data_IF_495666439821
#
_entry.id   IF_495666439821
#
_cell.length_a   1.000
_cell.length_b   1.000
_cell.length_c   1.000
_cell.angle_alpha   90.00
_cell.angle_beta   90.00
_cell.angle_gamma   90.00
#
_symmetry.space_group_name_H-M   'P 1'
#
loop_
_entity.id
_entity.type
_entity.pdbx_description
1 polymer ?
#
# COMPACT_ATOMS: atom_id res chain seq x y z
N UNK A 1 9.57 -5.45 -23.53
CA UNK A 1 8.09 -5.05 -24.12
C UNK A 1 7.63 -3.61 -24.22
N UNK A 2 6.98 -3.08 -25.13
CA UNK A 2 6.99 -2.20 -25.47
C UNK A 2 6.47 -1.47 -24.29
N UNK A 3 7.07 0.01 -23.92
CA UNK A 3 6.24 0.72 -23.02
C UNK A 3 4.85 1.56 -23.14
N UNK A 4 4.18 1.07 -22.53
CA UNK A 4 1.80 1.35 -22.90
C UNK A 4 2.46 2.62 -22.34
N UNK A 5 2.74 3.02 -21.59
CA UNK A 5 2.45 4.37 -20.59
C UNK A 5 3.27 5.19 -20.84
N UNK A 6 2.42 6.79 -21.52
CA UNK A 6 2.71 7.65 -22.04
C UNK A 6 3.37 8.80 -20.93
N UNK A 7 4.33 9.68 -20.93
CA UNK A 7 5.48 10.74 -20.41
C UNK A 7 4.27 12.27 -20.48
N UNK A 8 3.84 12.43 -21.80
CA UNK A 8 3.06 13.36 -21.99
C UNK A 8 1.70 13.69 -21.81
N UNK A 9 1.71 14.38 -20.60
CA UNK A 9 -0.18 14.97 -19.69
C UNK A 9 -0.23 15.85 -20.62
N UNK A 10 0.37 16.67 -21.41
CA UNK A 10 -0.05 18.08 -21.98
C UNK A 10 -1.00 17.16 -23.28
N UNK A 11 -0.96 16.45 -23.81
CA UNK A 11 -1.79 15.61 -24.53
C UNK A 11 -3.39 16.11 -24.23
N UNK A 12 -3.36 15.33 -23.02
CA UNK A 12 -4.76 15.37 -22.54
C UNK A 12 -5.90 16.27 -22.54
N UNK A 13 -4.98 17.45 -22.67
CA UNK A 13 -5.89 18.86 -22.85
C UNK A 13 -6.67 18.61 -23.99
N UNK A 14 -6.22 17.77 -24.76
CA UNK A 14 -7.01 17.43 -26.25
C UNK A 14 -8.40 17.02 -26.32
N UNK A 15 -9.41 17.32 -26.47
CA UNK A 15 -10.61 16.88 -26.97
C UNK A 15 -10.40 15.12 -27.11
N UNK A 16 -11.16 14.18 -26.66
CA UNK A 16 -10.61 13.07 -26.16
C UNK A 16 -11.83 12.12 -25.21
N UNK A 17 -11.82 10.94 -25.18
CA UNK A 17 -12.35 10.32 -24.39
C UNK A 17 -12.13 10.12 -22.99
N UNK A 18 -12.63 10.53 -22.24
CA UNK A 18 -12.93 10.76 -20.35
C UNK A 18 -11.26 10.45 -19.78
N UNK A 19 -11.35 11.51 -18.77
CA UNK A 19 -9.99 11.23 -18.15
C UNK A 19 -9.89 10.87 -16.69
N UNK A 20 -9.39 9.46 -16.60
CA UNK A 20 -9.92 8.26 -15.11
C UNK A 20 -8.43 8.62 -15.11
N UNK A 21 -8.42 8.66 -13.18
CA UNK A 21 -7.47 8.79 -12.17
C UNK A 21 -7.12 7.55 -11.59
N UNK A 22 -6.20 6.49 -11.69
CA UNK A 22 -6.72 5.22 -10.99
C UNK A 22 -5.93 5.61 -9.53
N UNK A 23 -6.49 4.66 -8.71
CA UNK A 23 -6.52 4.94 -7.02
C UNK A 23 -6.82 5.99 -6.49
N UNK A 24 -7.77 5.52 -5.48
CA UNK A 24 -8.24 6.39 -4.62
C UNK A 24 -7.80 6.88 -3.53
N UNK A 25 -6.32 7.36 -3.81
CA UNK A 25 -4.97 7.59 -2.78
C UNK A 25 -4.67 8.82 -2.72
N UNK A 26 -3.85 9.58 -1.56
CA UNK A 26 -3.26 10.65 -1.73
C UNK A 26 -2.58 11.34 -2.78
N UNK A 27 -2.10 10.41 -3.45
CA UNK A 27 -1.10 10.89 -4.84
C UNK A 27 -2.57 11.39 -5.91
N UNK A 28 -2.98 10.54 -5.67
CA UNK A 28 -4.62 10.87 -6.69
C UNK A 28 -5.32 12.16 -6.79
N UNK A 29 -5.23 12.29 -5.33
CA UNK A 29 -5.92 13.81 -5.30
C UNK A 29 -4.69 15.68 -5.52
N UNK A 30 -3.18 14.84 -5.35
CA UNK A 30 -2.47 15.82 -5.96
C UNK A 30 -2.91 15.83 -7.43
N UNK A 31 -2.53 14.34 -7.84
CA UNK A 31 -2.61 14.50 -9.74
C UNK A 31 -4.15 15.37 -10.18
N UNK A 32 -5.34 15.47 -9.06
CA UNK A 32 -6.40 15.59 -9.76
C UNK A 32 -6.29 17.30 -9.42
N UNK A 33 -6.15 17.88 -8.47
CA UNK A 33 -5.31 19.57 -8.26
C UNK A 33 -4.57 19.76 -9.57
N UNK A 34 -3.58 19.13 -9.53
CA UNK A 34 -2.33 19.71 -11.09
C UNK A 34 -3.18 19.74 -12.15
N UNK A 35 -4.29 18.75 -12.34
CA UNK A 35 -4.68 18.74 -13.42
C UNK A 35 -6.21 19.78 -13.74
N UNK A 36 -6.31 20.03 -12.13
CA UNK A 36 -7.49 21.34 -13.01
C UNK A 36 -6.88 22.67 -13.01
N UNK A 37 -5.12 22.59 -12.57
CA UNK A 37 -4.23 23.93 -12.68
C UNK A 37 -3.79 23.76 -14.19
N UNK A 38 -4.10 22.60 -14.86
CA UNK A 38 -3.56 23.16 -16.01
C UNK A 38 -4.76 22.70 -17.28
N UNK A 39 -6.32 22.81 -16.53
CA UNK A 39 -7.26 22.38 -17.67
C UNK A 39 -7.64 21.42 -18.24
N UNK A 40 -7.01 20.53 -17.26
CA UNK A 40 -7.54 19.13 -17.71
C UNK A 40 -8.21 18.53 -16.74
N UNK A 41 -9.66 17.95 -17.47
CA UNK A 41 -10.86 17.89 -16.94
C UNK A 41 -10.58 16.84 -16.83
N UNK A 42 -10.55 16.00 -15.19
CA UNK A 42 -11.23 14.78 -14.92
C UNK A 42 -12.23 14.44 -14.24
N UNK A 43 -13.25 13.05 -15.06
CA UNK A 43 -14.31 12.39 -15.12
C UNK A 43 -14.19 11.83 -13.52
N UNK A 44 -13.75 11.25 -12.86
CA UNK A 44 -13.59 10.19 -12.27
C UNK A 44 -12.48 9.69 -11.62
N UNK A 45 -12.27 9.13 -10.32
CA UNK A 45 -11.08 8.14 -9.69
C UNK A 45 -11.85 6.44 -9.81
N UNK A 46 -10.64 6.04 -9.86
CA UNK A 46 -11.39 4.35 -10.15
C UNK A 46 -9.99 3.72 -8.91
N UNK A 47 -10.83 2.78 -8.41
CA UNK A 47 -9.89 1.78 -7.11
C UNK A 47 -10.71 0.35 -7.41
N UNK A 48 -9.53 -0.64 -6.76
CA UNK A 48 -10.08 -2.08 -6.68
C UNK A 48 -10.46 -2.40 -5.83
N UNK A 49 -10.77 -1.40 -4.74
CA UNK A 49 -11.46 -1.69 -3.66
C UNK A 49 -12.84 -1.59 -3.45
N UNK A 50 -13.27 -2.33 -3.34
CA UNK A 50 -14.86 -1.85 -3.78
C UNK A 50 -15.54 -0.68 -2.35
N UNK A 51 -14.97 -0.63 -1.40
CA UNK A 51 -15.28 -0.37 -0.19
C UNK A 51 -15.27 1.54 -0.70
N UNK A 52 -14.11 1.55 -1.55
CA UNK A 52 -13.99 3.06 -1.95
C UNK A 52 -15.36 3.62 -3.09
N UNK A 53 -16.03 3.34 -3.35
CA UNK A 53 -17.33 3.28 -4.44
C UNK A 53 -17.97 4.11 -3.48
N UNK A 54 -18.56 3.99 -2.77
CA UNK A 54 -19.57 4.99 -1.96
C UNK A 54 -18.69 6.38 -1.57
N UNK A 55 -17.69 6.54 -1.39
CA UNK A 55 -17.05 7.73 -1.31
C UNK A 55 -16.69 8.76 -2.64
N UNK A 56 -16.34 9.99 -2.29
CA UNK A 56 -15.91 10.83 -3.36
C UNK A 56 -14.22 10.95 -3.39
N UNK A 57 -13.67 11.86 -4.12
CA UNK A 57 -12.31 12.18 -3.66
C UNK A 57 -11.96 13.57 -4.83
N UNK A 58 -12.19 14.56 -3.77
CA UNK A 58 -11.71 16.13 -4.85
C UNK A 58 -12.74 16.48 -5.94
N UNK A 59 -14.48 15.74 -4.86
CA UNK A 59 -15.91 15.95 -5.22
C UNK A 59 -16.05 15.18 -6.68
N UNK A 60 -15.50 14.27 -7.20
CA UNK A 60 -15.51 13.13 -8.19
C UNK A 60 -15.99 11.87 -7.42
N UNK A 61 -16.46 11.22 -8.34
CA UNK A 61 -17.05 9.55 -7.93
C UNK A 61 -15.47 8.76 -7.81
N UNK A 62 -15.85 7.83 -7.24
CA UNK A 62 -14.94 6.77 -7.15
C UNK A 62 -15.80 5.39 -7.57
N UNK A 63 -15.24 4.85 -8.98
CA UNK A 63 -15.63 4.07 -9.70
C UNK A 63 -14.63 2.30 -9.13
N UNK A 64 -15.15 1.29 -8.56
CA UNK A 64 -14.81 0.35 -8.42
C UNK A 64 -14.52 0.01 -9.82
N UNK A 65 -12.99 -0.13 -10.03
CA UNK A 65 -12.41 -0.90 -11.37
C UNK A 65 -12.96 -1.90 -12.38
N UNK A 66 -13.53 -2.57 -11.80
CA UNK A 66 -14.59 -3.84 -12.68
C UNK A 66 -16.10 -3.50 -13.55
N UNK A 67 -16.29 -2.29 -12.74
CA UNK A 67 -17.47 -1.31 -13.69
C UNK A 67 -17.18 -0.71 -14.36
N UNK A 68 -15.45 -0.05 -14.62
CA UNK A 68 -14.98 0.86 -15.49
C UNK A 68 -15.88 0.43 -16.88
N UNK A 69 -15.56 -1.02 -17.44
CA UNK A 69 -16.04 -0.96 -18.75
C UNK A 69 -17.38 -0.91 -19.38
N UNK A 70 -18.06 -0.91 -17.86
CA UNK A 70 -19.54 -0.64 -18.42
C UNK A 70 -20.50 1.11 -18.35
N UNK A 71 -19.17 1.88 -17.31
CA UNK A 71 -19.74 3.47 -17.22
C UNK A 71 -18.55 4.02 -18.35
N UNK A 72 -17.35 3.79 -18.73
CA UNK A 72 -16.73 4.14 -19.40
C UNK A 72 -15.83 3.28 -20.81
N UNK A 73 -16.66 2.67 -21.57
CA UNK A 73 -16.02 1.61 -22.26
C UNK A 73 -15.08 2.19 -23.40
N UNK A 74 -14.57 3.56 -23.35
CA UNK A 74 -13.66 3.85 -23.61
C UNK A 74 -12.69 5.53 -22.61
N UNK A 75 -11.88 5.32 -22.51
CA UNK A 75 -11.08 6.41 -21.34
C UNK A 75 -9.48 6.18 -21.70
N UNK A 76 -9.52 7.66 -21.01
CA UNK A 76 -7.77 7.93 -20.93
C UNK A 76 -7.38 7.75 -19.40
N UNK A 77 -6.49 6.82 -18.67
CA UNK A 77 -5.99 6.57 -17.34
C UNK A 77 -4.53 6.96 -17.01
N UNK A 78 -5.11 8.33 -15.76
CA UNK A 78 -3.55 9.12 -15.30
C UNK A 78 -3.33 7.98 -14.43
N UNK A 79 -2.67 6.78 -14.42
CA UNK A 79 -1.59 6.09 -13.23
C UNK A 79 -1.00 6.64 -11.99
N UNK A 80 -1.94 6.87 -11.02
CA UNK A 80 -0.93 8.42 -10.06
C UNK A 80 -0.71 7.12 -8.63
N UNK A 81 -1.05 5.88 -8.68
CA UNK A 81 -0.59 4.96 -8.04
C UNK A 81 1.17 4.28 -7.83
N UNK A 82 1.31 3.67 -6.70
CA UNK A 82 2.64 3.40 -6.67
C UNK A 82 2.67 1.29 -7.90
N UNK A 83 1.41 1.35 -8.36
CA UNK A 83 1.56 -0.09 -8.47
C UNK A 83 1.02 0.14 -10.26
N UNK A 84 2.48 0.74 -10.91
CA UNK A 84 2.22 1.08 -12.09
C UNK A 84 2.03 -0.11 -13.21
N UNK A 85 2.73 -1.56 -13.29
CA UNK A 85 2.86 -2.42 -14.15
C UNK A 85 1.72 -3.38 -13.65
N UNK A 86 1.05 -3.65 -12.59
CA UNK A 86 -0.17 -4.35 -11.96
C UNK A 86 -1.21 -3.42 -12.15
N UNK A 87 -1.19 -2.43 -12.47
CA UNK A 87 -2.93 -1.64 -12.91
C UNK A 87 -2.47 -1.26 -14.56
N UNK A 88 -1.68 -1.30 -15.16
CA UNK A 88 -1.91 -1.36 -16.56
C UNK A 88 -2.02 -2.81 -17.40
N UNK A 89 -1.39 -4.10 -16.16
CA UNK A 89 -2.36 -5.28 -16.77
C UNK A 89 -3.49 -5.24 -16.31
N UNK A 90 -4.19 -5.44 -15.49
CA UNK A 90 -5.46 -5.33 -14.55
C UNK A 90 -6.32 -4.48 -16.31
N UNK A 91 -5.75 -3.28 -16.74
CA UNK A 91 -6.40 -2.23 -17.42
C UNK A 91 -6.66 -2.65 -18.94
N UNK A 92 -5.59 -3.07 -19.02
CA UNK A 92 -5.63 -4.18 -20.69
C UNK A 92 -6.36 -5.57 -20.50
N UNK A 93 -6.49 -6.28 -19.57
CA UNK A 93 -7.67 -6.85 -19.47
C UNK A 93 -8.76 -6.65 -19.43
N UNK A 94 -9.06 -5.29 -19.55
CA UNK A 94 -10.48 -5.18 -19.57
C UNK A 94 -10.27 -4.26 -21.02
N UNK A 95 -9.13 -4.36 -21.75
CA UNK A 95 -9.32 -3.86 -22.96
C UNK A 95 -9.13 -2.61 -23.27
N UNK A 96 -8.73 -1.22 -22.31
CA UNK A 96 -8.00 -0.27 -22.53
C UNK A 96 -6.31 -0.07 -22.74
N UNK A 97 -6.10 0.89 -23.20
CA UNK A 97 -4.72 1.01 -23.98
C UNK A 97 -3.99 2.14 -23.93
N UNK A 98 -5.06 3.04 -23.59
CA UNK A 98 -4.55 4.95 -23.42
C UNK A 98 -4.05 5.38 -21.58
N UNK A 99 -2.99 4.84 -21.40
CA UNK A 99 -2.43 5.51 -20.07
C UNK A 99 -0.99 6.57 -20.00
N UNK A 100 -1.21 7.08 -18.81
CA UNK A 100 -0.56 8.53 -18.83
C UNK A 100 0.23 8.18 -17.03
N UNK A 101 1.69 8.78 -17.27
CA UNK A 101 2.54 9.02 -16.06
C UNK A 101 2.08 10.33 -15.28
N UNK A 102 2.21 10.53 -14.11
CA UNK A 102 1.67 11.37 -13.22
C UNK A 102 2.77 12.53 -13.64
N UNK A 103 4.03 12.09 -13.55
CA UNK A 103 5.13 12.21 -13.54
C UNK A 103 5.28 14.25 -13.63
N UNK A 104 4.87 14.20 -14.93
CA UNK A 104 5.42 15.79 -15.27
C UNK A 104 4.07 16.72 -14.22
N UNK A 105 3.41 16.50 -13.98
CA UNK A 105 1.94 16.50 -12.89
C UNK A 105 2.63 16.85 -11.71
N UNK A 106 3.79 16.00 -10.90
CA UNK A 106 4.17 16.02 -10.33
C UNK A 106 5.64 16.27 -9.68
N UNK A 107 6.58 16.79 -10.79
CA UNK A 107 7.69 17.69 -10.73
C UNK A 107 7.65 18.84 -10.02
N UNK A 108 6.32 20.00 -11.28
CA UNK A 108 6.36 21.08 -10.44
C UNK A 108 5.13 21.69 -9.40
N UNK A 109 4.50 20.01 -8.99
CA UNK A 109 3.52 20.16 -8.26
C UNK A 109 3.73 21.00 -6.92
N UNK A 110 3.16 22.11 -6.06
CA UNK A 110 3.11 23.23 -4.94
C UNK A 110 2.41 22.75 -4.15
N UNK A 111 2.60 21.59 -2.70
CA UNK A 111 2.01 21.11 -1.94
C UNK A 111 1.20 22.02 -1.00
N UNK A 112 2.03 23.01 -0.95
CA UNK A 112 1.43 24.68 -0.25
C UNK A 112 0.10 25.74 -1.13
N UNK A 113 0.16 25.27 -2.30
CA UNK A 113 -0.86 25.86 -2.84
C UNK A 113 -2.53 25.41 -2.47
N UNK A 114 -2.57 23.88 -2.31
CA UNK A 114 -3.62 23.39 -2.47
C UNK A 114 -4.09 22.56 -0.66
N UNK A 115 -5.47 22.46 -0.53
CA UNK A 115 -5.57 21.69 0.73
C UNK A 115 -5.19 20.38 1.07
N UNK A 116 -4.89 19.61 1.33
CA UNK A 116 -5.10 18.59 1.28
C UNK A 116 -5.65 17.56 2.23
N UNK A 117 -5.98 16.12 2.53
CA UNK A 117 -6.25 15.53 3.34
C UNK A 117 -5.56 14.98 4.57
N UNK A 118 -4.11 15.03 3.92
CA UNK A 118 -3.03 14.93 4.70
C UNK A 118 -2.32 16.12 4.90
N UNK A 119 -1.48 15.88 6.01
CA UNK A 119 -0.02 17.03 6.10
C UNK A 119 0.46 17.11 4.73
N UNK A 120 1.19 17.93 4.48
CA UNK A 120 2.50 18.64 3.70
C UNK A 120 3.54 18.10 3.32
N UNK A 121 3.95 17.38 4.42
CA UNK A 121 5.10 16.73 4.69
C UNK A 121 4.82 15.10 3.97
N UNK A 122 3.50 14.72 4.60
CA UNK A 122 3.32 13.30 4.35
C UNK A 122 3.06 14.11 2.94
N UNK A 123 2.61 14.26 2.03
CA UNK A 123 2.01 14.41 0.89
C UNK A 123 3.50 14.37 -0.09
N UNK A 124 4.65 15.35 0.38
CA UNK A 124 5.65 15.60 -0.28
C UNK A 124 6.21 14.35 -0.68
N UNK A 125 6.77 13.71 0.53
CA UNK A 125 7.19 12.19 0.75
C UNK A 125 6.15 11.02 0.04
N UNK A 126 5.02 11.09 0.22
CA UNK A 126 3.96 10.72 -0.91
C UNK A 126 3.99 10.46 -2.49
N UNK A 127 4.62 11.98 -2.89
CA UNK A 127 4.77 12.40 -4.34
C UNK A 127 6.20 11.72 -4.80
N UNK A 128 7.11 12.03 -3.58
CA UNK A 128 8.69 11.24 -4.05
C UNK A 128 8.52 9.99 -4.34
N UNK A 129 8.31 9.04 -3.39
CA UNK A 129 7.91 7.61 -3.46
C UNK A 129 7.35 7.19 -4.98
N UNK A 130 6.05 7.90 -5.37
CA UNK A 130 4.95 7.76 -6.79
C UNK A 130 6.43 8.07 -8.04
N UNK A 131 6.91 9.37 -7.94
CA UNK A 131 7.89 9.62 -9.12
C UNK A 131 9.14 8.51 -9.03
N UNK A 132 9.60 7.53 -7.84
CA UNK A 132 10.65 7.24 -8.05
C UNK A 132 10.02 5.82 -8.74
N UNK A 133 8.71 5.10 -8.18
CA UNK A 133 8.35 4.31 -8.63
C UNK A 133 7.99 3.75 -10.34
N UNK A 134 7.53 5.31 -10.61
CA UNK A 134 7.06 5.63 -11.80
C UNK A 134 8.59 5.81 -12.60
N UNK A 135 9.42 6.53 -12.34
CA UNK A 135 10.71 6.41 -13.41
C UNK A 135 11.44 5.22 -13.27
N UNK A 136 10.78 4.13 -12.22
CA UNK A 136 11.17 2.78 -12.35
C UNK A 136 10.59 2.08 -13.38
N UNK A 137 9.29 2.71 -13.52
CA UNK A 137 8.71 1.59 -14.68
C UNK A 137 8.96 2.25 -16.19
N UNK A 138 9.95 3.37 -16.16
CA UNK A 138 10.01 3.41 -17.34
C UNK A 138 12.04 3.19 -17.63
N UNK A 139 12.95 2.45 -16.52
CA UNK A 139 14.11 2.18 -16.79
C UNK A 139 14.55 0.69 -16.44
N UNK A 140 14.41 0.05 -17.53
CA UNK A 140 14.99 -1.29 -17.48
C UNK A 140 16.35 -1.78 -16.87
N UNK A 141 17.48 -0.53 -16.70
CA UNK A 141 18.60 -0.85 -16.39
C UNK A 141 18.60 -1.12 -15.04
N UNK A 142 17.90 -0.90 -14.19
CA UNK A 142 17.15 -0.36 -12.53
C UNK A 142 16.40 -1.85 -11.67
N UNK A 143 17.24 -2.42 -10.90
CA UNK A 143 16.15 -3.48 -10.40
C UNK A 143 15.17 -2.61 -9.27
N UNK A 144 13.79 -2.77 -8.88
CA UNK A 144 13.10 -2.36 -8.04
C UNK A 144 12.43 -2.93 -7.42
N UNK A 145 12.76 -2.67 -5.94
CA UNK A 145 11.53 -3.76 -5.55
C UNK A 145 10.72 -3.32 -4.99
N UNK A 146 9.35 -4.17 -5.24
CA UNK A 146 7.76 -3.43 -4.74
C UNK A 146 7.78 -3.22 -3.17
N UNK A 147 8.08 -4.78 -2.64
CA UNK A 147 7.85 -4.88 -1.19
C UNK A 147 8.56 -6.02 -0.53
N UNK A 148 9.04 -6.11 0.81
CA UNK A 148 9.89 -6.89 1.67
C UNK A 148 8.49 -7.27 2.59
N UNK A 149 8.55 -8.22 2.98
CA UNK A 149 8.75 -8.87 4.49
C UNK A 149 9.18 -9.17 5.55
N UNK A 150 8.94 -8.27 6.81
CA UNK A 150 10.14 -7.84 7.52
C UNK A 150 9.39 -8.58 8.52
N UNK A 151 10.39 -10.06 8.76
CA UNK A 151 9.74 -11.25 10.16
C UNK A 151 10.60 -10.85 11.75
N UNK A 152 9.64 -9.95 11.84
CA UNK A 152 10.32 -9.29 12.76
C UNK A 152 9.84 -10.41 14.01
N UNK A 153 9.23 -11.65 14.74
CA UNK A 153 9.30 -12.23 15.39
C UNK A 153 7.60 -14.09 15.05
N UNK A 154 8.38 -14.67 15.48
CA UNK A 154 7.43 -15.64 15.49
C UNK A 154 6.32 -16.09 15.89
N UNK A 155 6.18 -15.33 17.47
CA UNK A 155 5.64 -15.04 18.44
C UNK A 155 4.35 -14.23 18.30
N UNK A 156 3.15 -15.01 19.01
CA UNK A 156 1.95 -14.45 18.30
C UNK A 156 1.41 -14.47 19.49
N UNK A 157 0.29 -13.43 19.86
CA UNK A 157 -0.90 -13.52 21.17
C UNK A 157 -2.16 -14.08 20.78
N UNK A 158 -1.94 -14.68 19.67
CA UNK A 158 -3.11 -15.14 19.28
C UNK A 158 -2.77 -16.89 18.63
N UNK A 159 -3.56 -17.53 18.24
CA UNK A 159 -3.32 -18.71 17.58
C UNK A 159 -4.54 -19.07 16.07
N UNK A 160 -4.74 -18.07 15.47
CA UNK A 160 -5.45 -18.51 14.76
C UNK A 160 -5.05 -19.71 13.44
N UNK A 161 -6.79 -20.46 13.60
CA UNK A 161 -6.78 -21.44 12.77
C UNK A 161 -5.92 -21.73 11.62
N UNK A 162 -6.45 -20.69 11.00
CA UNK A 162 -6.12 -20.35 9.32
C UNK A 162 -4.76 -19.06 9.02
N UNK A 163 -4.01 -19.35 10.29
CA UNK A 163 -2.76 -18.32 10.07
C UNK A 163 -2.14 -18.47 8.47
N UNK A 164 -1.98 -17.63 7.63
CA UNK A 164 -0.73 -17.80 6.26
C UNK A 164 0.05 -17.53 7.30
N UNK A 165 0.84 -17.62 8.26
CA UNK A 165 2.17 -17.65 8.63
C UNK A 165 2.49 -19.06 9.29
N UNK A 166 1.56 -19.81 9.60
CA UNK A 166 1.44 -20.66 10.71
C UNK A 166 2.01 -20.75 11.97
N UNK A 167 1.93 -19.58 12.20
CA UNK A 167 2.42 -19.15 13.75
C UNK A 167 1.90 -20.27 15.17
N UNK A 168 0.63 -20.86 15.15
CA UNK A 168 0.15 -22.16 15.38
C UNK A 168 0.86 -23.07 15.53
N UNK A 169 2.47 -23.49 14.63
CA UNK A 169 2.56 -24.48 14.43
C UNK A 169 3.91 -24.53 15.24
N UNK A 170 4.26 -23.26 15.33
CA UNK A 170 6.18 -23.09 15.68
C UNK A 170 6.03 -23.35 17.10
N UNK A 171 7.10 -24.39 17.37
CA UNK A 171 6.97 -25.04 18.96
C UNK A 171 7.88 -23.87 19.89
N UNK A 172 9.29 -23.24 19.24
CA UNK A 172 10.13 -22.61 20.05
C UNK A 172 10.29 -21.41 18.93
N UNK A 173 8.87 -20.54 19.06
CA UNK A 173 8.23 -19.00 18.81
C UNK A 173 9.35 -18.24 19.33
N UNK A 174 10.01 -17.21 18.64
CA UNK A 174 11.18 -16.25 19.01
C UNK A 174 11.20 -15.24 18.20
N UNK A 175 11.55 -14.07 18.40
CA UNK A 175 11.92 -12.84 18.44
C UNK A 175 12.79 -12.72 17.19
N UNK A 176 13.37 -12.52 16.29
CA UNK A 176 13.89 -12.01 15.50
C UNK A 176 15.10 -10.39 16.12
N UNK A 177 16.19 -11.14 15.54
CA UNK A 177 17.15 -10.17 16.58
C UNK A 177 17.56 -8.30 15.58
N UNK A 178 17.62 -7.23 15.81
CA UNK A 178 17.89 -6.60 14.80
C UNK A 178 18.88 -6.12 14.25
N UNK A 179 19.55 -6.62 14.80
CA UNK A 179 21.30 -7.00 13.91
C UNK A 179 21.20 -8.23 12.73
N UNK A 180 20.45 -8.94 12.69
CA UNK A 180 20.09 -10.01 11.57
C UNK A 180 19.21 -9.50 10.71
N UNK A 181 18.13 -8.74 11.08
CA UNK A 181 17.36 -7.83 9.95
C UNK A 181 18.40 -6.57 9.19
N UNK A 182 19.04 -6.05 10.24
CA UNK A 182 19.89 -4.90 9.21
C UNK A 182 21.16 -5.65 8.66
N UNK A 183 21.47 -7.09 8.41
CA UNK A 183 22.54 -7.73 7.79
C UNK A 183 21.80 -7.94 6.76
N UNK A 184 20.12 -8.87 6.85
CA UNK A 184 20.00 -8.92 5.70
C UNK A 184 19.35 -8.14 4.74
N UNK A 185 18.93 -6.75 5.02
CA UNK A 185 18.66 -5.80 4.44
C UNK A 185 20.01 -4.86 3.68
N UNK A 186 20.86 -5.06 4.62
CA UNK A 186 22.30 -4.66 3.65
C UNK A 186 22.33 -5.67 2.27
N UNK A 187 22.11 -6.75 2.59
CA UNK A 187 22.61 -7.72 1.41
C UNK A 187 21.43 -7.18 0.26
N UNK A 188 20.18 -7.32 0.33
CA UNK A 188 19.52 -6.66 -0.54
C UNK A 188 19.62 -5.60 -0.92
N UNK A 189 20.03 -4.66 -0.39
CA UNK A 189 20.47 -2.69 -1.00
C UNK A 189 21.57 -3.11 -1.80
N UNK A 190 22.64 -3.98 -1.72
CA UNK A 190 23.56 -4.45 -2.58
C UNK A 190 23.37 -4.92 -4.08
N UNK A 191 21.89 -5.22 -4.09
CA UNK A 191 21.14 -6.24 -5.32
C UNK A 191 20.00 -5.58 -5.91
N UNK A 192 19.27 -4.40 -5.30
CA UNK A 192 18.22 -3.50 -6.40
C UNK A 192 18.72 -2.26 -5.88
N UNK A 193 18.12 -1.42 -6.66
CA UNK A 193 18.62 0.16 -7.19
C UNK A 193 17.24 0.77 -5.56
N UNK A 194 16.35 -0.01 -5.17
CA UNK A 194 15.28 0.81 -4.44
C UNK A 194 14.50 -0.70 -3.76
N UNK A 195 13.66 -0.57 -2.73
CA UNK A 195 12.70 -0.81 -2.04
C UNK A 195 11.60 0.15 -1.74
N UNK A 196 10.09 0.29 -2.24
CA UNK A 196 9.29 0.81 -2.23
C UNK A 196 8.55 0.47 -0.90
N UNK A 197 8.44 -0.81 -0.12
CA UNK A 197 7.45 -1.13 0.57
C UNK A 197 8.00 -1.60 1.46
N UNK A 198 8.15 -2.18 3.24
CA UNK A 198 8.63 -2.48 3.56
C UNK A 198 7.35 -3.23 4.75
N UNK A 199 7.17 -4.23 5.01
CA UNK A 199 6.07 -4.66 5.88
C UNK A 199 6.35 -5.49 6.89
N UNK A 200 6.34 -5.05 7.92
CA UNK A 200 6.21 -5.95 9.22
C UNK A 200 5.60 -6.71 9.27
N UNK A 201 5.78 -7.84 10.03
CA UNK A 201 4.99 -9.11 9.86
C UNK A 201 5.38 -9.92 10.79
N UNK A 202 4.91 -10.93 11.27
CA UNK A 202 5.08 -12.03 11.94
C UNK A 202 3.95 -12.81 12.20
N UNK A 203 4.26 -13.35 13.81
CA UNK A 203 2.87 -13.96 14.81
C UNK A 203 2.32 -12.36 14.99
N UNK A 204 2.70 -11.56 16.21
CA UNK A 204 2.28 -10.21 16.53
C UNK A 204 3.24 -9.34 16.98
N UNK A 205 3.37 -8.45 15.58
CA UNK A 205 5.15 -7.62 15.50
C UNK A 205 5.42 -6.45 16.77
N UNK A 206 4.17 -6.48 17.20
CA UNK A 206 4.37 -5.56 19.02
C UNK A 206 5.02 -6.31 20.11
N UNK A 207 4.92 -7.94 19.69
CA UNK A 207 5.56 -8.85 20.82
C UNK A 207 6.80 -8.11 20.95
N UNK A 208 7.79 -8.17 19.99
CA UNK A 208 9.05 -7.80 19.82
C UNK A 208 9.37 -6.30 19.71
N UNK A 209 10.33 -6.40 21.69
CA UNK A 209 9.82 -4.78 21.82
C UNK A 209 10.77 -3.99 21.50
N UNK A 210 11.73 -3.97 20.43
CA UNK A 210 12.79 -4.14 19.31
C UNK A 210 12.26 -3.33 18.21
N UNK A 211 10.54 -3.54 17.79
CA UNK A 211 10.08 -3.42 16.61
C UNK A 211 10.09 -1.90 15.89
N UNK A 212 9.93 -0.95 17.37
CA UNK A 212 10.11 0.33 16.89
C UNK A 212 11.47 0.97 16.35
N UNK A 213 12.75 -0.04 16.93
CA UNK A 213 13.89 0.40 16.50
C UNK A 213 14.35 -0.36 15.08
N UNK A 214 13.41 -0.90 14.51
CA UNK A 214 13.36 -1.92 13.44
C UNK A 214 12.75 -0.59 12.32
N UNK A 215 11.99 -0.14 12.74
CA UNK A 215 10.98 1.11 12.06
C UNK A 215 12.07 2.16 11.32
N UNK A 216 12.85 2.43 12.71
CA UNK A 216 14.01 3.89 12.71
C UNK A 216 14.92 3.33 11.61
N UNK A 217 15.43 1.87 11.93
CA UNK A 217 16.76 1.51 10.81
C UNK A 217 16.19 2.04 9.56
N UNK A 218 15.12 1.03 9.01
CA UNK A 218 14.07 1.25 7.88
C UNK A 218 14.29 2.74 7.26
N UNK A 219 13.33 3.55 8.00
CA UNK A 219 13.75 4.99 7.62
C UNK A 219 14.57 6.08 7.60
N UNK A 220 15.73 5.24 8.25
CA UNK A 220 17.28 6.08 7.94
C UNK A 220 17.76 5.36 6.88
N UNK A 221 17.76 4.18 6.51
CA UNK A 221 18.26 3.52 5.15
C UNK A 221 17.45 3.51 4.13
N UNK A 222 15.70 3.92 4.31
CA UNK A 222 15.19 4.11 3.01
C UNK A 222 14.18 5.37 3.18
N UNK A 223 14.61 6.01 3.03
CA UNK A 223 13.75 7.30 3.76
C UNK A 223 12.44 7.69 2.92
N UNK A 224 12.24 7.14 1.99
CA UNK A 224 11.35 7.51 0.91
C UNK A 224 10.13 5.67 1.24
N UNK A 225 11.02 4.78 1.81
CA UNK A 225 10.37 3.17 1.82
C UNK A 225 8.77 3.81 2.78
N UNK A 226 7.81 3.06 2.48
CA UNK A 226 6.63 2.91 3.08
C UNK A 226 6.93 1.89 4.18
N UNK A 227 6.24 1.73 5.39
CA UNK A 227 6.46 1.07 6.05
C UNK A 227 5.09 0.70 7.14
N UNK A 228 4.71 -0.54 6.64
CA UNK A 228 3.22 -1.05 6.92
C UNK A 228 3.88 -2.16 8.27
N UNK A 229 2.90 -1.81 9.44
CA UNK A 229 3.06 -2.46 10.53
C UNK A 229 1.81 -3.38 11.04
N UNK A 230 1.75 -4.82 10.55
CA UNK A 230 0.44 -5.96 10.07
C UNK A 230 0.32 -6.30 11.94
N UNK A 231 -0.93 -5.89 12.30
CA UNK A 231 -0.50 -6.05 13.98
C UNK A 231 -1.97 -6.81 14.49
N UNK A 232 -2.58 -7.84 14.99
CA UNK A 232 -3.63 -8.21 15.73
C UNK A 232 -4.41 -7.20 16.37
N UNK A 233 -4.09 -6.06 17.31
CA UNK A 233 -4.38 -4.84 18.03
C UNK A 233 -4.79 -5.83 19.46
N UNK A 234 -4.16 -6.68 19.56
CA UNK A 234 -3.72 -7.14 21.16
C UNK A 234 -3.09 -6.47 22.12
N UNK A 235 -2.13 -5.54 21.82
CA UNK A 235 -1.48 -4.94 21.99
C UNK A 235 -1.16 -3.44 22.01
N UNK A 236 -0.98 -2.69 22.65
CA UNK A 236 -0.81 -1.38 22.18
C UNK A 236 0.67 -0.93 22.01
N UNK A 237 1.37 -0.09 21.06
CA UNK A 237 2.23 0.82 21.35
C UNK A 237 2.65 1.34 22.74
N UNK A 238 3.94 1.50 23.19
CA UNK A 238 3.81 2.45 23.80
C UNK A 238 4.40 4.47 22.95
N UNK A 239 4.20 5.21 23.97
CA UNK A 239 4.45 6.51 23.82
C UNK A 239 5.64 6.93 23.04
N UNK A 240 6.64 6.34 23.83
CA UNK A 240 8.47 6.03 23.44
C UNK A 240 8.55 5.85 22.09
N UNK A 241 8.01 4.63 22.08
CA UNK A 241 7.95 3.85 20.51
C UNK A 241 7.49 4.83 19.78
N UNK A 242 6.52 4.79 19.54
CA UNK A 242 5.46 5.87 18.49
C UNK A 242 6.57 7.28 18.24
N UNK A 243 7.00 7.41 19.07
CA UNK A 243 8.02 8.99 18.94
C UNK A 243 9.23 8.64 18.50
N UNK A 244 10.03 7.83 18.08
CA UNK A 244 11.32 6.85 18.00
C UNK A 244 11.91 7.09 16.59
N UNK A 245 10.50 7.26 15.67
CA UNK A 245 10.63 6.84 14.27
C UNK A 245 9.83 8.02 13.26
N UNK A 246 10.41 8.31 12.32
CA UNK A 246 9.72 9.28 11.35
C UNK A 246 8.17 8.50 10.80
N UNK A 247 7.24 9.45 11.23
CA UNK A 247 5.23 8.44 11.25
C UNK A 247 4.95 8.79 9.63
N UNK A 248 5.59 10.00 8.82
CA UNK A 248 5.29 10.16 7.91
C UNK A 248 4.96 9.03 6.59
N UNK A 249 5.67 8.02 6.66
CA UNK A 249 5.19 6.63 5.93
C UNK A 249 5.21 6.01 6.46
N UNK A 250 4.91 6.16 7.71
CA UNK A 250 4.46 4.44 8.43
C UNK A 250 3.35 4.32 8.76
N UNK A 251 2.40 3.15 8.47
CA UNK A 251 0.95 2.69 8.36
C UNK A 251 0.51 1.77 9.11
N UNK A 252 -0.46 1.48 10.14
CA UNK A 252 -0.59 0.99 11.00
C UNK A 252 -2.05 -0.03 10.28
N UNK A 253 -1.47 -1.67 10.30
CA UNK A 253 -2.86 -2.41 9.46
C UNK A 253 -3.42 -3.29 10.31
N UNK A 254 -4.42 -2.71 11.41
CA UNK A 254 -4.77 -3.74 12.32
C UNK A 254 -5.91 -4.66 12.21
N UNK A 255 -5.57 -5.46 11.84
CA UNK A 255 -6.32 -6.66 11.91
C UNK A 255 -8.00 -6.89 13.34
N UNK A 256 -8.87 -6.40 13.66
CA UNK A 256 -9.55 -6.26 14.62
C UNK A 256 -10.54 -7.52 14.46
N UNK A 257 -10.17 -8.36 15.76
CA UNK A 257 -10.74 -9.68 16.15
C UNK A 257 -12.26 -9.84 16.70
N UNK A 258 -12.49 -8.29 17.31
CA UNK A 258 -13.30 -7.97 18.18
C UNK A 258 -12.71 -7.50 19.76
N UNK A 259 -13.40 -9.01 20.53
CA UNK A 259 -13.10 -9.37 22.00
C UNK A 259 -11.71 -9.28 21.80
N UNK A 260 -10.96 -9.83 21.07
CA UNK A 260 -9.80 -10.61 21.29
C UNK A 260 -8.70 -8.98 20.93
N UNK A 261 -9.09 -8.36 19.88
CA UNK A 261 -8.29 -6.86 19.92
C UNK A 261 -8.11 -6.29 20.95
N UNK A 262 -8.01 -6.63 22.17
CA UNK A 262 -8.11 -5.85 23.29
C UNK A 262 -7.98 -4.27 23.79
N UNK A 263 -6.73 -4.02 22.71
CA UNK A 263 -5.73 -2.93 22.46
C UNK A 263 -6.40 -2.16 21.66
N UNK A 264 -7.19 -2.51 20.64
CA UNK A 264 -7.18 -2.31 19.02
C UNK A 264 -7.92 -0.12 19.46
N UNK A 265 -8.75 -0.24 20.04
CA UNK A 265 -9.34 1.38 20.11
C UNK A 265 -8.06 2.24 21.13
N UNK A 266 -7.34 1.78 21.78
CA UNK A 266 -6.26 2.27 22.69
C UNK A 266 -4.86 2.32 21.87
N UNK A 267 -4.88 1.57 20.77
CA UNK A 267 -3.84 1.81 20.15
C UNK A 267 -4.10 2.75 18.86
N UNK A 268 -5.83 2.80 18.45
CA UNK A 268 -6.03 4.19 17.32
C UNK A 268 -6.27 5.25 17.83
N UNK A 269 -6.20 5.63 19.44
CA UNK A 269 -6.40 6.16 20.05
C UNK A 269 -4.84 7.13 20.03
N UNK A 270 -3.58 6.66 20.75
CA UNK A 270 -2.09 6.74 20.16
C UNK A 270 -1.34 7.18 18.70
N UNK A 271 -2.31 6.45 17.72
CA UNK A 271 -1.90 6.65 16.16
C UNK A 271 -2.96 7.98 15.83
N UNK A 272 -3.89 8.50 16.26
CA UNK A 272 -4.23 9.69 16.28
C UNK A 272 -3.46 10.64 16.65
N UNK A 273 -3.48 10.61 18.53
CA UNK A 273 -2.46 11.28 19.09
C UNK A 273 -1.13 12.17 18.84
N UNK A 274 -0.49 10.86 17.68
CA UNK A 274 1.05 11.38 16.72
C UNK A 274 0.92 11.04 15.42
N UNK A 275 -0.33 11.71 14.96
CA UNK A 275 -0.82 11.96 13.31
C UNK A 275 -0.54 10.45 12.67
N UNK A 276 -0.55 9.31 13.55
CA UNK A 276 0.21 8.42 12.37
C UNK A 276 -0.90 7.65 11.77
N UNK A 277 -1.04 6.90 10.59
CA UNK A 277 -1.62 6.47 10.01
C UNK A 277 -1.86 5.34 10.05
N UNK A 278 -3.44 4.86 9.74
CA UNK A 278 -4.01 3.21 9.93
C UNK A 278 -4.92 3.23 9.39
N UNK A 279 -5.03 1.30 8.97
CA UNK A 279 -6.42 0.78 8.65
C UNK A 279 -6.81 0.11 9.65
N UNK A 280 -8.12 0.33 10.09
CA UNK A 280 -8.55 -0.95 10.83
C UNK A 280 -9.46 -1.78 10.55
N UNK A 281 -9.62 -2.79 10.04
CA UNK A 281 -10.45 -3.59 9.23
C UNK A 281 -11.19 -4.96 10.15
N UNK A 282 -12.37 -5.38 10.47
CA UNK A 282 -12.58 -6.22 10.92
C UNK A 282 -12.06 -7.52 10.27
N UNK A 283 -11.31 -8.71 10.97
CA UNK A 283 -11.28 -10.02 10.87
C UNK A 283 -12.25 -10.53 9.72
N UNK A 284 -11.97 -10.21 8.63
CA UNK A 284 -13.14 -11.43 7.54
C UNK A 284 -12.17 -11.66 6.49
N UNK A 285 -12.80 -13.25 6.02
CA UNK A 285 -12.29 -13.40 4.62
C UNK A 285 -10.92 -14.38 4.43
N UNK A 286 -11.05 -14.71 5.82
CA UNK A 286 -9.79 -16.14 5.87
C UNK A 286 -10.66 -17.14 5.00
N UNK A 287 -9.42 -17.37 4.25
CA UNK A 287 -9.26 -18.51 3.79
C UNK A 287 -8.22 -19.75 4.43
N UNK A 288 -8.68 -21.17 4.32
CA UNK A 288 -7.73 -21.82 4.87
C UNK A 288 -6.91 -22.19 3.94
N UNK A 289 -5.93 -21.53 4.57
CA UNK A 289 -4.62 -21.19 4.14
C UNK A 289 -3.58 -22.61 3.83
N UNK A 290 -4.42 -23.82 4.26
CA UNK A 290 -3.21 -24.73 4.19
C UNK A 290 -3.38 -25.22 5.95
N UNK A 291 -2.92 -26.28 6.17
CA UNK A 291 -2.30 -26.97 7.51
C UNK A 291 -1.30 -28.00 6.99
N UNK A 292 -0.11 -28.07 8.35
CA UNK A 292 1.13 -28.72 8.06
C UNK A 292 0.58 -30.37 7.95
N UNK A 293 -0.52 -30.81 8.50
CA UNK A 293 -1.24 -31.69 8.09
C UNK A 293 -2.06 -31.81 6.98
N UNK A 294 -1.84 -32.87 5.78
CA UNK A 294 -2.37 -33.00 4.54
C UNK A 294 -3.54 -33.52 4.60
N UNK A 295 -4.55 -32.40 4.56
CA UNK A 295 -6.40 -32.83 4.24
C UNK A 295 -6.05 -32.46 2.72
N UNK A 296 -6.63 -33.83 2.43
CA UNK A 296 -6.53 -33.81 0.64
C UNK A 296 -8.13 -33.58 0.52
N UNK A 297 -8.32 -32.27 -0.32
CA UNK A 297 -9.12 -31.58 -0.40
C UNK A 297 -9.78 -31.98 -1.93
N UNK A 298 -11.24 -32.19 -2.09
CA UNK A 298 -11.80 -32.65 -3.05
C UNK A 298 -10.90 -31.56 -4.11
N UNK A 299 -11.22 -31.92 -5.44
CA UNK A 299 -11.12 -30.76 -6.75
C UNK A 299 -12.06 -29.79 -6.44
N UNK A 300 -13.62 -30.11 -5.88
CA UNK A 300 -14.73 -29.08 -5.68
C UNK A 300 -14.20 -28.31 -4.58
N UNK A 301 -13.82 -28.65 -3.74
CA UNK A 301 -13.76 -27.73 -2.65
C UNK A 301 -12.24 -26.78 -2.92
N UNK A 302 -11.44 -27.20 -3.54
CA UNK A 302 -10.36 -26.10 -4.04
C UNK A 302 -10.71 -25.16 -5.20
N UNK A 303 -11.89 -25.99 -6.17
CA UNK A 303 -12.30 -24.65 -6.81
C UNK A 303 -13.08 -23.68 -6.47
N UNK A 304 -13.48 -24.50 -4.88
CA UNK A 304 -14.32 -23.21 -4.56
C UNK A 304 -13.65 -21.79 -3.47
N UNK A 305 -12.66 -22.81 -2.72
CA UNK A 305 -11.41 -21.75 -2.70
C UNK A 305 -10.78 -20.89 -3.35
N UNK A 306 -10.38 -21.65 -4.58
CA UNK A 306 -9.97 -20.18 -5.91
C UNK A 306 -11.30 -19.32 -6.04
N UNK A 307 -12.40 -19.42 -6.05
CA UNK A 307 -13.65 -18.51 -6.53
C UNK A 307 -13.69 -17.47 -5.39
N UNK A 308 -13.61 -17.64 -4.02
CA UNK A 308 -13.27 -16.70 -3.06
C UNK A 308 -12.11 -15.61 -3.37
#
# INVERSE_FOLDING_TARGET
MENKVKLNIQSLKEAGSPIIIVGAVQESEAAANACRDLGIVVSAFCDSDPRRSEETLCDLEIIHTPNLPKRFPKARFIISCQHVQDVVEQLTGFSYDDFYSPLELFENYNVNKFKHTVSNSYMEKRLEVCKKTHKAYFDDSKTYMRSIDVMVTTKCSLKCNNCSNLMQYYTNPEHTDHEKILEALNIIDKNVDGISEFRLIGGEPLMNKGWANIVTTINEKHPNGQIFIYTNGTIAPKEDQLKSFDSDLVNFIITDYGKLSRNADKMTDLLNKYNISYDRSPAQGWVDCSSIKHHRRSIKDNEEVFKQ
#
